data_IF_383742368278
#
_entry.id   IF_383742368278
#
_cell.length_a   1.000
_cell.length_b   1.000
_cell.length_c   1.000
_cell.angle_alpha   90.00
_cell.angle_beta   90.00
_cell.angle_gamma   90.00
#
_symmetry.space_group_name_H-M   'P 1'
#
loop_
_entity.id
_entity.type
_entity.pdbx_description
1 polymer ?
#
# COMPACT_ATOMS: atom_id res chain seq x y z
N UNK A 1 -15.20 9.07 -15.28
CA UNK A 1 -14.58 9.63 -13.75
C UNK A 1 -13.32 10.33 -14.48
N UNK A 2 -13.71 11.40 -15.33
CA UNK A 2 -12.72 12.40 -15.81
C UNK A 2 -13.65 13.67 -16.29
N UNK A 3 -14.19 14.48 -15.32
CA UNK A 3 -14.93 15.82 -15.92
C UNK A 3 -14.15 16.54 -16.42
N UNK A 4 -14.38 17.19 -17.25
CA UNK A 4 -13.61 17.74 -18.10
C UNK A 4 -13.78 18.96 -17.73
N UNK A 5 -13.65 19.56 -16.58
CA UNK A 5 -14.20 21.08 -15.89
C UNK A 5 -12.13 21.35 -15.83
N UNK A 6 -12.02 21.38 -16.78
CA UNK A 6 -11.20 22.35 -16.37
C UNK A 6 -10.36 22.20 -15.21
N UNK A 7 -8.91 21.95 -15.65
CA UNK A 7 -7.67 21.78 -14.35
C UNK A 7 -7.62 23.19 -14.75
N UNK A 8 -6.82 23.72 -13.76
CA UNK A 8 -6.06 25.29 -13.51
C UNK A 8 -4.95 25.09 -12.92
N UNK A 9 -3.98 26.30 -13.51
CA UNK A 9 -2.78 26.47 -12.69
C UNK A 9 -3.06 27.88 -11.94
N UNK A 10 -2.18 27.51 -10.84
CA UNK A 10 -2.45 28.56 -9.75
C UNK A 10 -1.27 28.50 -9.36
N UNK A 11 -0.90 29.61 -8.64
CA UNK A 11 0.67 29.94 -7.79
C UNK A 11 0.47 29.91 -6.25
N UNK A 12 0.84 29.11 -5.97
CA UNK A 12 0.75 28.64 -4.28
C UNK A 12 2.15 29.50 -3.40
N UNK A 13 1.09 30.28 -2.73
CA UNK A 13 1.99 31.29 -1.69
C UNK A 13 2.35 30.43 -0.56
N UNK A 14 3.86 29.94 -0.26
CA UNK A 14 4.04 29.43 1.34
C UNK A 14 3.96 30.57 2.04
N UNK A 15 2.76 29.81 3.06
CA UNK A 15 2.43 30.61 4.66
C UNK A 15 3.99 30.64 5.27
N UNK A 16 3.87 31.61 6.15
CA UNK A 16 4.62 32.39 6.89
C UNK A 16 6.04 30.94 7.82
N UNK A 17 4.74 29.63 8.38
CA UNK A 17 5.32 28.85 8.87
C UNK A 17 6.08 27.84 8.05
N UNK A 18 5.52 27.84 6.63
CA UNK A 18 6.46 27.25 5.76
C UNK A 18 7.93 27.48 5.12
N UNK A 19 7.59 28.95 4.94
CA UNK A 19 9.14 29.68 4.68
C UNK A 19 9.97 29.80 5.58
N UNK A 20 9.42 29.19 6.89
CA UNK A 20 11.06 29.31 8.03
C UNK A 20 11.56 27.59 7.69
N UNK A 21 10.57 26.34 7.03
CA UNK A 21 10.88 25.43 6.93
C UNK A 21 11.88 24.95 5.58
N UNK A 22 10.97 25.66 4.37
CA UNK A 22 11.69 25.88 3.25
C UNK A 22 12.17 27.18 3.01
N UNK A 23 13.66 26.70 2.81
CA UNK A 23 13.94 27.75 2.16
C UNK A 23 13.98 29.15 1.02
N UNK A 24 12.62 28.72 0.68
CA UNK A 24 12.09 29.09 -0.62
C UNK A 24 10.75 30.11 0.20
N UNK A 25 10.71 31.53 -0.64
CA UNK A 25 10.21 32.53 -0.06
C UNK A 25 9.12 33.48 -1.45
N UNK A 26 9.38 32.61 -2.86
CA UNK A 26 8.95 32.50 -4.21
C UNK A 26 7.54 31.59 -4.53
N UNK A 27 6.72 32.06 -5.25
CA UNK A 27 5.39 31.68 -5.07
C UNK A 27 5.75 30.10 -6.14
N UNK A 28 4.98 29.01 -5.77
CA UNK A 28 5.36 27.88 -6.83
C UNK A 28 4.15 27.60 -8.04
N UNK A 29 4.53 27.51 -8.75
CA UNK A 29 3.13 27.11 -10.16
C UNK A 29 2.40 25.95 -9.90
N UNK A 30 1.46 25.56 -9.29
CA UNK A 30 0.72 24.06 -9.09
C UNK A 30 -0.31 24.11 -10.40
N UNK A 31 -0.11 22.85 -10.92
CA UNK A 31 -1.45 22.56 -11.36
C UNK A 31 -2.22 22.29 -10.50
N UNK A 32 -4.07 22.46 -10.56
CA UNK A 32 -4.62 21.65 -9.75
C UNK A 32 -6.40 21.54 -10.29
N UNK A 33 -6.03 19.71 -10.54
CA UNK A 33 -6.97 19.07 -11.02
C UNK A 33 -8.16 18.38 -10.22
N UNK A 34 -9.51 18.77 -11.21
CA UNK A 34 -10.88 18.38 -10.57
C UNK A 34 -11.17 17.08 -10.81
N UNK A 35 -11.30 16.35 -9.98
CA UNK A 35 -11.44 15.08 -10.08
C UNK A 35 -12.81 14.86 -9.42
N UNK A 36 -14.36 14.31 -10.11
CA UNK A 36 -15.36 14.34 -10.06
C UNK A 36 -15.97 12.47 -9.61
N UNK A 37 -15.88 12.61 -8.77
CA UNK A 37 -16.38 11.00 -8.03
C UNK A 37 -17.83 10.55 -8.56
N UNK A 38 -17.97 9.21 -8.49
CA UNK A 38 -19.77 8.56 -8.91
C UNK A 38 -20.33 8.97 -7.55
N UNK A 39 -20.09 9.60 -6.52
CA UNK A 39 -20.62 10.38 -5.61
C UNK A 39 -21.23 11.93 -5.71
N UNK A 40 -20.67 12.33 -7.16
CA UNK A 40 -20.60 13.86 -7.24
C UNK A 40 -20.05 14.82 -6.64
N UNK A 41 -19.42 14.40 -5.51
CA UNK A 41 -18.11 14.92 -4.48
C UNK A 41 -17.13 15.44 -5.32
N UNK A 42 -16.40 16.80 -5.47
CA UNK A 42 -15.32 16.76 -6.17
C UNK A 42 -13.68 16.94 -5.04
N UNK A 43 -13.04 15.53 -5.78
CA UNK A 43 -11.46 15.89 -5.40
C UNK A 43 -11.17 16.71 -5.86
N UNK A 44 -9.62 17.91 -5.21
CA UNK A 44 -8.79 18.38 -5.92
C UNK A 44 -7.52 18.01 -5.74
N UNK A 45 -7.15 16.99 -6.58
CA UNK A 45 -5.43 17.23 -6.42
C UNK A 45 -4.40 18.16 -7.12
N UNK A 46 -3.22 18.82 -6.44
CA UNK A 46 -2.70 19.35 -6.38
C UNK A 46 -1.55 19.01 -6.97
N UNK A 47 -0.49 19.33 -7.91
CA UNK A 47 0.66 18.58 -8.53
C UNK A 47 1.85 19.66 -9.28
N UNK A 48 2.54 19.49 -9.37
CA UNK A 48 4.05 19.87 -9.83
C UNK A 48 3.82 19.52 -11.66
N UNK A 49 3.08 18.77 -11.99
CA UNK A 49 3.08 17.83 -13.31
C UNK A 49 2.48 18.61 -14.07
N UNK A 50 3.54 18.53 -15.19
CA UNK A 50 2.99 19.68 -16.66
C UNK A 50 1.66 18.28 -17.28
N UNK A 51 1.64 19.42 -17.98
CA UNK A 51 -0.30 19.42 -18.40
C UNK A 51 -0.14 18.57 -20.18
N UNK A 52 1.12 19.34 -20.64
CA UNK A 52 1.73 18.71 -22.23
C UNK A 52 2.16 17.17 -21.56
N UNK A 53 2.54 16.72 -20.79
CA UNK A 53 3.29 15.52 -20.61
C UNK A 53 2.10 14.47 -19.66
N UNK A 54 1.37 15.03 -19.36
CA UNK A 54 0.41 14.15 -18.21
C UNK A 54 -1.27 14.72 -17.69
N UNK A 55 -2.32 13.62 -19.09
CA UNK A 55 -3.65 13.99 -18.71
C UNK A 55 -4.12 13.96 -17.28
N UNK A 56 -5.56 14.60 -17.12
CA UNK A 56 -5.90 14.28 -15.79
C UNK A 56 -6.26 13.21 -15.76
N UNK A 57 -6.59 12.34 -16.33
CA UNK A 57 -6.70 10.89 -16.72
C UNK A 57 -5.39 9.57 -15.61
N UNK A 58 -4.32 10.30 -15.70
CA UNK A 58 -2.81 10.37 -15.52
C UNK A 58 -3.14 10.53 -14.43
N UNK A 59 -3.39 11.51 -13.87
CA UNK A 59 -2.78 11.91 -12.09
C UNK A 59 -4.08 11.36 -11.24
N UNK A 60 -4.98 11.23 -11.48
CA UNK A 60 -6.27 10.46 -11.43
C UNK A 60 -5.72 9.07 -10.96
N UNK A 61 -5.97 8.65 -11.57
CA UNK A 61 -4.54 7.19 -11.87
C UNK A 61 -3.51 6.87 -10.71
N UNK A 62 -2.62 8.16 -11.23
CA UNK A 62 -1.69 8.21 -10.02
C UNK A 62 -2.07 8.59 -8.49
N UNK A 63 -3.18 9.41 -8.37
CA UNK A 63 -3.27 9.74 -6.61
C UNK A 63 -4.22 8.41 -6.24
N UNK A 64 -4.99 7.50 -6.98
CA UNK A 64 -5.38 6.15 -7.00
C UNK A 64 -4.35 5.42 -6.96
N UNK A 65 -3.17 4.87 -7.25
CA UNK A 65 -2.10 3.98 -6.43
C UNK A 65 -1.31 4.53 -4.97
N UNK A 66 -2.24 5.18 -4.07
CA UNK A 66 -1.60 5.98 -3.14
C UNK A 66 -2.62 5.12 -2.26
N UNK A 67 -3.63 4.39 -2.34
CA UNK A 67 -4.35 3.58 -1.67
C UNK A 67 -3.91 2.08 -1.53
N UNK A 68 -2.58 1.56 -2.17
CA UNK A 68 -1.37 0.79 -2.22
C UNK A 68 -1.03 1.03 -0.83
N UNK A 69 -1.11 2.08 -0.48
CA UNK A 69 0.11 2.19 0.93
C UNK A 69 -0.47 2.29 1.83
N UNK A 70 -1.66 2.73 2.00
CA UNK A 70 -2.98 2.87 3.14
C UNK A 70 -3.35 1.03 3.40
N UNK A 71 -3.43 0.12 2.45
CA UNK A 71 -3.39 -0.98 2.49
C UNK A 71 -1.60 -2.06 2.73
N UNK A 72 -1.03 -0.95 2.80
CA UNK A 72 0.55 -1.77 3.54
C UNK A 72 0.82 -1.61 5.21
N UNK A 73 0.09 -0.59 5.45
CA UNK A 73 -0.59 -0.04 7.19
C UNK A 73 -1.18 -0.74 7.60
N UNK A 74 -2.13 -0.84 7.09
CA UNK A 74 -3.11 -2.12 7.13
C UNK A 74 -3.02 -3.87 7.11
N UNK A 75 -1.55 -4.16 6.59
CA UNK A 75 -0.95 -4.92 6.58
C UNK A 75 0.29 -4.75 8.39
N UNK A 76 0.34 -3.44 8.02
CA UNK A 76 1.64 -3.59 9.06
C UNK A 76 1.03 -3.29 10.57
N UNK A 77 0.35 -2.71 10.81
CA UNK A 77 -0.36 -2.07 11.65
C UNK A 77 -1.48 -3.29 12.64
N UNK A 78 -2.54 -3.80 11.91
CA UNK A 78 -3.38 -4.46 12.77
C UNK A 78 -2.98 -6.07 12.08
N UNK A 79 -2.50 -6.77 11.32
CA UNK A 79 -1.56 -7.82 11.21
C UNK A 79 -0.74 -8.29 11.35
N UNK A 80 0.23 -7.24 10.91
CA UNK A 80 2.01 -7.94 11.96
C UNK A 80 2.10 -7.67 13.09
N UNK A 81 0.82 -6.43 13.75
CA UNK A 81 1.55 -6.07 14.98
C UNK A 81 2.59 -5.21 15.56
N UNK A 82 2.97 -4.46 14.43
CA UNK A 82 4.34 -3.69 14.18
C UNK A 82 4.13 -2.65 15.80
N UNK A 83 3.71 -2.34 16.00
CA UNK A 83 3.47 -1.41 17.33
C UNK A 83 3.31 -2.27 18.67
N UNK A 84 3.56 -3.81 18.65
CA UNK A 84 3.77 -4.22 19.64
C UNK A 84 5.37 -5.00 19.96
N UNK A 85 5.76 -4.59 20.53
CA UNK A 85 7.43 -4.14 20.27
C UNK A 85 7.53 -5.31 21.89
N UNK A 86 8.53 -6.41 21.56
CA UNK A 86 8.91 -7.08 22.54
C UNK A 86 10.02 -6.25 23.25
N UNK A 87 11.30 -5.76 22.40
CA UNK A 87 12.00 -4.82 23.17
C UNK A 87 11.62 -3.63 23.53
N UNK A 88 12.63 -3.10 24.65
CA UNK A 88 12.29 -1.93 25.69
C UNK A 88 13.40 -0.70 25.71
N UNK A 89 14.43 -1.25 25.04
CA UNK A 89 15.64 -0.74 24.34
C UNK A 89 15.31 0.45 22.89
N UNK A 90 15.52 1.62 22.51
CA UNK A 90 15.43 2.15 21.57
C UNK A 90 16.34 0.86 20.85
N UNK A 91 17.20 0.64 20.51
CA UNK A 91 17.90 -0.26 19.75
C UNK A 91 17.13 -1.15 18.85
N UNK A 92 16.91 -2.60 20.35
CA UNK A 92 16.17 -3.19 19.87
C UNK A 92 14.28 -2.82 19.17
N UNK A 93 13.94 -1.71 19.58
CA UNK A 93 12.80 -1.50 18.78
C UNK A 93 13.09 -1.35 17.63
N UNK A 94 14.24 -0.51 16.89
CA UNK A 94 14.44 -0.15 15.75
C UNK A 94 14.35 -1.78 14.69
N UNK A 95 15.50 -2.53 15.57
CA UNK A 95 15.75 -4.11 15.17
C UNK A 95 14.65 -4.59 15.13
N UNK A 96 13.68 -4.75 15.57
CA UNK A 96 12.15 -5.38 15.86
C UNK A 96 11.24 -4.81 14.65
N UNK A 97 11.28 -3.45 14.44
CA UNK A 97 10.52 -2.55 13.15
C UNK A 97 10.98 -3.29 11.61
N UNK A 98 12.33 -3.14 11.70
CA UNK A 98 13.28 -3.63 10.59
C UNK A 98 12.89 -4.71 10.11
N UNK A 99 12.93 -5.61 10.98
CA UNK A 99 12.22 -7.35 10.97
C UNK A 99 10.76 -7.49 10.12
N UNK A 100 10.08 -6.48 10.99
CA UNK A 100 8.52 -6.39 10.51
C UNK A 100 8.87 -6.09 9.06
N UNK A 101 9.42 -4.96 8.54
CA UNK A 101 9.46 -4.77 7.21
C UNK A 101 10.05 -5.41 6.39
N UNK A 102 11.47 -6.15 6.54
CA UNK A 102 11.78 -6.82 5.89
C UNK A 102 11.08 -8.34 5.65
N UNK A 103 10.28 -8.74 6.95
CA UNK A 103 9.30 -10.15 6.60
C UNK A 103 8.40 -9.30 5.56
N UNK A 104 7.37 -8.30 5.50
CA UNK A 104 6.52 -7.84 4.58
C UNK A 104 7.04 -7.44 3.17
N UNK A 105 8.34 -7.10 2.96
CA UNK A 105 8.59 -7.38 2.05
C UNK A 105 9.57 -9.18 1.22
N UNK A 106 9.53 -9.55 1.99
CA UNK A 106 9.56 -10.89 1.63
C UNK A 106 8.36 -11.50 1.13
N UNK A 107 6.90 -10.95 2.07
CA UNK A 107 5.88 -11.87 2.00
C UNK A 107 5.32 -11.12 0.06
N UNK A 108 6.30 -10.04 -0.20
CA UNK A 108 5.67 -8.89 -1.18
C UNK A 108 6.51 -10.36 -2.50
N UNK A 109 8.19 -10.39 -2.38
CA UNK A 109 8.62 -11.41 -3.20
C UNK A 109 7.96 -12.61 -3.37
N UNK A 110 7.56 -13.29 -2.38
CA UNK A 110 6.82 -14.55 -2.64
C UNK A 110 5.59 -14.78 -3.33
N UNK A 111 4.97 -13.40 -3.10
CA UNK A 111 3.77 -13.49 -3.57
C UNK A 111 3.99 -13.36 -5.17
N UNK A 112 4.75 -12.19 -5.94
CA UNK A 112 5.22 -11.85 -7.09
C UNK A 112 5.73 -13.07 -7.39
N UNK A 113 6.69 -14.02 -6.92
CA UNK A 113 6.70 -14.91 -7.59
C UNK A 113 5.48 -16.40 -8.09
N UNK A 114 5.06 -16.23 -7.24
CA UNK A 114 3.71 -17.08 -7.47
C UNK A 114 3.10 -16.41 -8.36
N UNK A 115 2.94 -15.23 -8.73
CA UNK A 115 2.16 -14.59 -9.61
C UNK A 115 1.77 -14.85 -10.80
N UNK A 116 3.55 -15.54 -11.42
CA UNK A 116 3.14 -15.92 -12.60
C UNK A 116 2.57 -17.41 -12.89
N UNK A 117 2.37 -18.43 -12.13
CA UNK A 117 1.98 -19.85 -11.70
C UNK A 117 0.30 -19.97 -11.38
N UNK A 118 0.11 -18.65 -10.71
CA UNK A 118 -1.02 -18.20 -10.49
C UNK A 118 -2.24 -17.77 -11.59
N UNK A 119 -1.58 -16.41 -12.29
CA UNK A 119 -2.04 -16.33 -14.11
C UNK A 119 -2.60 -17.25 -14.77
N UNK A 120 -0.84 -17.81 -15.01
CA UNK A 120 -0.85 -19.36 -16.08
C UNK A 120 -2.35 -20.18 -15.49
N UNK A 121 -2.22 -20.88 -14.14
CA UNK A 121 -3.15 -22.17 -13.36
C UNK A 121 -4.61 -21.15 -13.58
N UNK A 122 -5.36 -20.32 -13.81
CA UNK A 122 -6.18 -19.57 -13.63
C UNK A 122 -6.60 -18.65 -14.74
N UNK A 123 -5.70 -19.06 -16.05
CA UNK A 123 -6.22 -18.21 -17.44
C UNK A 123 -7.95 -18.39 -17.86
N UNK A 124 -8.12 -19.64 -17.76
CA UNK A 124 -9.49 -19.75 -18.57
C UNK A 124 -10.43 -19.56 -17.03
N UNK A 125 -10.55 -18.75 -15.84
CA UNK A 125 -11.29 -18.64 -14.80
C UNK A 125 -11.98 -17.11 -15.51
N UNK A 126 -13.00 -16.59 -15.17
CA UNK A 126 -13.92 -15.86 -15.14
C UNK A 126 -13.42 -14.45 -14.46
N UNK A 127 -12.78 -14.95 -13.15
CA UNK A 127 -12.04 -13.72 -12.87
C UNK A 127 -10.38 -13.86 -12.74
N UNK A 128 -10.13 -12.87 -12.88
CA UNK A 128 -8.84 -12.84 -12.23
C UNK A 128 -8.31 -13.03 -11.06
N UNK A 129 -6.78 -13.67 -10.32
CA UNK A 129 -7.02 -13.84 -9.40
C UNK A 129 -5.55 -13.83 -9.02
N UNK A 130 -5.32 -13.31 -7.61
CA UNK A 130 -3.72 -13.16 -6.52
C UNK A 130 -3.73 -13.22 -5.68
N UNK A 131 -2.58 -13.85 -5.35
CA UNK A 131 -2.11 -14.34 -3.74
C UNK A 131 -2.85 -13.89 -2.41
N UNK A 132 -3.37 -14.50 -1.76
CA UNK A 132 -3.83 -14.02 -0.39
C UNK A 132 -3.07 -13.92 0.54
N UNK A 133 -2.72 -12.30 0.84
CA UNK A 133 -1.28 -12.15 1.72
C UNK A 133 -0.99 -12.05 2.72
N UNK A 134 -2.78 -12.81 3.56
CA UNK A 134 -2.48 -13.05 5.46
C UNK A 134 -1.63 -14.39 4.81
N UNK A 135 -2.50 -15.25 4.60
CA UNK A 135 -2.33 -16.59 3.88
C UNK A 135 -0.39 -16.66 3.73
N UNK A 136 -0.01 -16.07 2.97
CA UNK A 136 1.28 -15.80 2.78
C UNK A 136 2.31 -15.77 3.45
N UNK A 137 1.75 -14.48 4.61
CA UNK A 137 2.68 -14.21 5.87
C UNK A 137 2.64 -15.03 6.79
N UNK A 138 1.30 -16.08 6.78
CA UNK A 138 1.20 -17.21 8.15
C UNK A 138 1.91 -18.17 7.53
N UNK A 139 2.77 -18.59 6.12
CA UNK A 139 3.02 -19.71 5.71
C UNK A 139 5.09 -18.96 5.92
N UNK A 140 4.87 -17.54 5.09
CA UNK A 140 6.22 -17.32 5.31
C UNK A 140 6.90 -17.11 7.08
N UNK A 141 6.08 -16.66 7.69
CA UNK A 141 6.40 -16.25 9.22
C UNK A 141 6.93 -18.29 10.06
N UNK A 142 6.45 -18.79 9.36
CA UNK A 142 6.52 -20.33 9.98
C UNK A 142 7.72 -20.95 9.43
N UNK A 143 8.42 -20.31 8.28
CA UNK A 143 9.69 -20.82 7.75
C UNK A 143 10.87 -19.56 7.94
N UNK A 144 10.67 -18.17 8.27
CA UNK A 144 11.70 -16.89 8.25
C UNK A 144 12.89 -17.40 8.97
N UNK A 145 12.91 -17.95 9.91
CA UNK A 145 14.32 -18.80 10.81
C UNK A 145 14.66 -19.84 10.15
N UNK A 146 13.92 -20.71 9.65
CA UNK A 146 14.92 -21.31 8.49
C UNK A 146 15.13 -21.22 7.43
N UNK A 147 14.69 -20.27 7.09
CA UNK A 147 15.05 -19.46 5.40
C UNK A 147 16.28 -19.18 5.63
N UNK A 148 17.51 -18.71 7.17
CA UNK A 148 18.24 -17.97 7.45
C UNK A 148 19.35 -18.67 8.27
N UNK A 149 18.60 -19.85 8.47
CA UNK A 149 19.86 -21.13 9.32
C UNK A 149 20.01 -21.90 8.61
N UNK A 150 19.80 -22.45 7.28
CA UNK A 150 19.68 -23.85 6.44
C UNK A 150 20.04 -24.15 5.28
N UNK A 151 20.80 -25.09 5.04
CA UNK A 151 21.31 -24.99 3.53
C UNK A 151 20.15 -25.79 2.67
N UNK A 152 19.95 -25.65 1.56
CA UNK A 152 19.00 -25.93 0.61
C UNK A 152 17.82 -24.94 1.01
N UNK A 153 17.83 -23.11 0.94
CA UNK A 153 17.02 -22.22 0.97
C UNK A 153 16.27 -22.25 -0.26
N UNK A 154 16.12 -22.82 -1.29
CA UNK A 154 15.45 -22.78 -2.77
C UNK A 154 14.23 -23.74 -2.78
N UNK A 155 14.54 -24.87 -1.82
CA UNK A 155 13.21 -25.95 -1.54
C UNK A 155 12.36 -25.39 -0.50
N UNK A 156 12.89 -24.47 0.24
CA UNK A 156 12.17 -24.11 1.01
C UNK A 156 11.24 -23.17 0.29
N UNK A 157 12.06 -22.12 -0.55
CA UNK A 157 10.98 -21.01 -1.87
C UNK A 157 10.17 -21.52 -2.17
N UNK A 158 10.58 -22.77 -2.99
CA UNK A 158 9.85 -23.16 -3.92
C UNK A 158 8.00 -23.94 -3.35
N UNK A 159 8.78 -24.50 -2.46
CA UNK A 159 7.80 -24.98 -1.27
C UNK A 159 6.36 -24.10 -1.03
N UNK A 160 7.52 -22.85 -0.41
CA UNK A 160 6.18 -21.68 -0.20
C UNK A 160 5.56 -21.19 -1.27
N UNK A 161 6.00 -21.16 -2.68
CA UNK A 161 5.62 -20.30 -3.88
C UNK A 161 4.89 -21.55 -4.18
N UNK A 162 4.64 -22.90 -4.10
CA UNK A 162 3.38 -23.16 -4.26
C UNK A 162 2.53 -23.46 -3.03
N UNK A 163 2.64 -23.35 -1.84
CA UNK A 163 1.36 -23.09 -0.70
C UNK A 163 0.82 -21.68 -1.05
N UNK A 164 1.40 -20.59 -1.41
CA UNK A 164 1.19 -19.76 -1.83
C UNK A 164 -0.19 -19.39 -3.49
N UNK A 165 0.56 -19.97 -4.09
CA UNK A 165 -0.28 -20.78 -5.71
C UNK A 165 -1.48 -21.37 -5.26
N UNK A 166 -1.88 -21.62 -4.21
CA UNK A 166 -2.89 -22.49 -3.99
C UNK A 166 -3.99 -22.04 -3.09
N UNK A 167 -3.05 -20.82 -2.57
CA UNK A 167 -4.26 -19.72 -1.51
C UNK A 167 -5.06 -18.35 -1.85
N UNK A 168 -5.59 -18.37 -3.18
CA UNK A 168 -6.12 -17.52 -4.17
C UNK A 168 -7.22 -16.46 -3.24
N UNK A 169 -7.11 -15.30 -3.75
CA UNK A 169 -8.30 -14.42 -3.32
C UNK A 169 -8.86 -14.19 -5.05
N UNK A 170 -10.13 -13.65 -5.29
CA UNK A 170 -10.41 -13.22 -6.41
C UNK A 170 -10.61 -12.01 -7.02
N UNK A 171 -10.22 -11.36 -7.38
CA UNK A 171 -9.89 -9.84 -7.46
C UNK A 171 -11.41 -9.35 -8.63
N UNK A 172 -12.05 -8.63 -7.82
CA UNK A 172 -13.38 -8.05 -8.69
C UNK A 172 -13.51 -6.74 -8.84
N UNK A 173 -13.13 -6.43 -9.86
CA UNK A 173 -12.85 -5.24 -10.21
C UNK A 173 -14.48 -4.21 -10.25
N UNK A 174 -14.58 -2.59 -9.72
CA UNK A 174 -15.55 -1.88 -9.21
C UNK A 174 -16.15 -2.22 -7.75
N UNK A 175 -15.95 -2.92 -6.87
CA UNK A 175 -16.21 -3.65 -5.76
C UNK A 175 -15.66 -2.22 -4.79
N UNK A 176 -17.43 -1.76 -4.36
CA UNK A 176 -17.55 -0.59 -3.34
C UNK A 176 -18.21 -1.39 -1.67
N UNK A 177 -17.56 -0.51 -1.00
CA UNK A 177 -18.19 -1.22 0.34
C UNK A 177 -18.55 0.43 0.71
N UNK A 178 -19.79 0.18 1.34
CA UNK A 178 -20.82 1.62 2.19
C UNK A 178 -19.47 1.73 3.07
N UNK A 179 -19.14 3.50 3.41
CA UNK A 179 -18.42 3.32 4.69
C UNK A 179 -19.43 3.54 5.61
N UNK A 180 -18.96 2.69 6.31
CA UNK A 180 -19.99 2.54 8.07
C UNK A 180 -18.90 4.13 8.69
N UNK A 181 -19.61 5.67 8.46
CA UNK A 181 -19.48 6.06 9.54
C UNK A 181 -19.17 5.56 11.06
N UNK A 182 -18.15 5.94 11.69
CA UNK A 182 -17.78 5.14 13.09
C UNK A 182 -17.53 5.78 13.95
N UNK A 183 -19.07 6.75 14.13
CA UNK A 183 -18.90 7.70 15.82
C UNK A 183 -18.15 7.10 16.88
N UNK A 184 -17.31 6.28 16.88
CA UNK A 184 -16.21 5.55 17.83
C UNK A 184 -14.76 5.52 17.10
N UNK A 185 -13.82 6.08 17.60
CA UNK A 185 -12.36 5.63 17.27
C UNK A 185 -12.06 4.07 17.72
N UNK A 186 -12.34 3.64 16.75
CA UNK A 186 -11.75 2.20 17.12
C UNK A 186 -10.55 2.13 17.89
N UNK A 187 -10.28 2.69 19.24
CA UNK A 187 -9.32 3.01 20.14
C UNK A 187 -8.61 1.09 20.33
N UNK A 188 -7.54 0.92 19.77
CA UNK A 188 -6.87 -0.35 19.58
C UNK A 188 -5.66 -0.25 20.80
N UNK A 189 -6.42 -0.72 21.70
CA UNK A 189 -5.62 -1.11 23.46
C UNK A 189 -4.20 -0.80 23.07
N UNK A 190 -3.69 -0.49 23.59
CA UNK A 190 -1.72 -0.23 23.62
C UNK A 190 -1.37 -1.13 24.59
N UNK A 191 -1.94 -2.22 25.01
CA UNK A 191 -1.27 -2.75 25.79
C UNK A 191 0.24 -2.62 26.01
N UNK A 192 1.18 -1.49 26.85
CA UNK A 192 1.96 -1.82 27.46
C UNK A 192 1.57 -2.14 28.95
N UNK A 193 2.43 -3.52 29.81
CA UNK A 193 2.07 -3.22 30.90
C UNK A 193 3.74 -3.54 31.36
#
# INVERSE_FOLDING_TARGET
>A
MADSRIDFTAEWIPSKKEQKNSKRENPIQVRITKAVLETGETELLVSNLEESKFSTEDLVTLYGMRWGVEEGIKNLKPRIKVEQFGCRKPVGIYQEFYAHILAMNMVALTGMAAGKEIKKKNAKRKLTYKYNWKNTFLHLRAKIVKLFIRECVVKILDNLIIKVALNLVAVKKGRKFPRKDTDEPTRVNQYYK
#
